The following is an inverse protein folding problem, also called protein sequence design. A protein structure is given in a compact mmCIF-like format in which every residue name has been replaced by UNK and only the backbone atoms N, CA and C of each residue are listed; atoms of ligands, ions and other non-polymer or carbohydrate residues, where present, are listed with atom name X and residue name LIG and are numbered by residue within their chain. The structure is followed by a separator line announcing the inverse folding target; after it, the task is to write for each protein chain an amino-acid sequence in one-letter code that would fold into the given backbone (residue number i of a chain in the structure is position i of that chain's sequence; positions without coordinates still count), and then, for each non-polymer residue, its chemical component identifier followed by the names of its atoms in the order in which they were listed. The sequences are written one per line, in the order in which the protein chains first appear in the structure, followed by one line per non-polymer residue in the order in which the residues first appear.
data_IF_797272476606
#
_entry.id   IF_797272476606
#
_cell.length_a   1.000
_cell.length_b   1.000
_cell.length_c   1.000
_cell.angle_alpha   90.00
_cell.angle_beta   90.00
_cell.angle_gamma   90.00
#
_symmetry.space_group_name_H-M   'P 1'
#
loop_
_entity.id
_entity.type
_entity.pdbx_description
1 polymer ?
#
# COMPACT_ATOMS: atom_id res chain seq x y z
N UNK A 1 2.51 19.43 21.04
CA UNK A 1 1.76 18.10 20.81
C UNK A 1 1.25 18.95 19.82
N UNK A 2 1.41 19.07 18.60
CA UNK A 2 0.23 19.41 17.38
C UNK A 2 -0.37 18.75 17.21
N UNK A 3 -1.97 18.41 17.84
CA UNK A 3 -3.15 17.58 17.08
C UNK A 3 -3.73 18.47 15.76
N UNK A 4 -3.05 18.12 14.56
CA UNK A 4 -4.01 19.18 13.18
C UNK A 4 -5.20 18.23 12.95
N UNK A 5 -6.22 18.79 12.60
CA UNK A 5 -7.32 18.89 12.46
C UNK A 5 -7.62 17.76 11.10
N UNK A 6 -8.57 16.48 11.95
CA UNK A 6 -8.83 15.81 10.91
C UNK A 6 -9.78 16.18 10.21
N UNK A 7 -9.15 17.13 8.99
CA UNK A 7 -10.10 17.28 7.63
C UNK A 7 -9.98 16.44 6.30
N UNK A 8 -11.26 16.14 5.93
CA UNK A 8 -11.26 15.33 4.97
C UNK A 8 -10.30 15.33 3.54
N UNK A 9 -9.57 14.47 3.37
CA UNK A 9 -9.02 13.62 2.38
C UNK A 9 -8.01 14.54 1.76
N UNK A 10 -6.81 13.78 1.81
CA UNK A 10 -5.25 13.99 0.62
C UNK A 10 -4.36 14.71 1.13
N UNK A 11 -5.04 16.06 1.00
CA UNK A 11 -3.90 17.22 1.27
C UNK A 11 -2.61 16.69 3.05
N UNK A 12 -3.70 16.67 4.02
CA UNK A 12 -3.13 16.20 5.19
C UNK A 12 -1.68 15.21 4.88
N UNK A 13 -1.63 14.62 4.20
CA UNK A 13 -0.58 13.35 4.55
C UNK A 13 0.19 13.60 3.00
N UNK A 14 0.48 15.08 2.61
CA UNK A 14 1.60 15.46 2.08
C UNK A 14 2.50 16.37 2.23
N UNK A 15 1.76 16.87 3.57
CA UNK A 15 2.92 17.73 4.56
C UNK A 15 3.84 16.85 4.55
N UNK A 16 5.27 17.23 4.89
CA UNK A 16 6.88 16.79 5.28
C UNK A 16 6.18 16.93 6.82
N UNK A 17 6.66 16.13 7.51
CA UNK A 17 6.00 15.58 9.00
C UNK A 17 5.17 15.38 9.62
N UNK A 18 3.94 15.03 8.75
CA UNK A 18 2.96 14.41 8.49
C UNK A 18 3.17 13.01 9.44
N UNK A 19 2.36 12.36 10.48
CA UNK A 19 2.44 11.32 10.98
C UNK A 19 1.31 10.63 10.15
N UNK A 20 1.09 9.31 10.26
CA UNK A 20 0.26 8.27 9.98
C UNK A 20 0.72 7.11 10.69
N UNK A 21 -0.25 6.69 11.12
CA UNK A 21 -0.86 5.65 12.00
C UNK A 21 -1.30 4.68 11.35
N UNK A 22 -1.03 3.32 11.60
CA UNK A 22 -1.80 2.18 10.82
C UNK A 22 -1.96 0.67 11.50
N UNK A 23 -3.43 0.22 11.67
CA UNK A 23 -3.36 -1.35 12.13
C UNK A 23 -3.81 -2.15 11.43
N UNK A 24 -3.20 -3.26 11.55
CA UNK A 24 -3.60 -4.92 11.06
C UNK A 24 -2.99 -5.74 11.16
N UNK A 25 -3.58 -7.17 10.87
CA UNK A 25 -3.15 -8.25 10.77
C UNK A 25 -1.78 -8.70 10.30
N UNK A 26 -0.84 -9.33 10.77
CA UNK A 26 0.25 -9.85 9.84
C UNK A 26 -0.04 -11.05 9.23
N UNK A 27 0.61 -11.40 8.26
CA UNK A 27 0.56 -12.52 7.50
C UNK A 27 1.27 -13.51 7.94
N UNK A 28 1.18 -14.07 9.01
CA UNK A 28 1.31 -15.34 9.50
C UNK A 28 0.49 -16.71 9.99
N UNK A 29 1.31 -18.07 9.76
CA UNK A 29 0.53 -19.45 10.21
C UNK A 29 -0.41 -19.11 11.20
N UNK A 30 0.12 -18.17 12.56
CA UNK A 30 -0.44 -17.72 13.65
C UNK A 30 -1.56 -16.98 13.48
N UNK A 31 -1.56 -16.23 12.43
CA UNK A 31 -2.41 -15.03 12.27
C UNK A 31 -4.08 -15.60 11.84
N UNK A 32 -3.42 -16.44 11.02
CA UNK A 32 -4.34 -17.39 9.89
C UNK A 32 -5.05 -18.25 10.86
N UNK A 33 -4.33 -18.84 11.69
CA UNK A 33 -4.85 -19.92 12.45
C UNK A 33 -6.07 -19.21 13.63
N UNK A 34 -5.52 -18.29 13.84
CA UNK A 34 -6.50 -17.51 15.49
C UNK A 34 -7.10 -16.45 14.78
N UNK A 35 -6.94 -15.95 13.27
CA UNK A 35 -7.68 -15.06 13.18
C UNK A 35 -9.26 -15.25 12.36
N UNK A 36 -8.61 -16.52 11.31
CA UNK A 36 -9.74 -17.13 10.99
C UNK A 36 -10.51 -17.95 11.04
N UNK A 37 -9.45 -19.29 11.43
CA UNK A 37 -10.11 -20.71 11.45
C UNK A 37 -10.78 -20.47 13.03
N UNK A 38 -10.12 -20.09 14.38
CA UNK A 38 -10.23 -20.57 15.35
C UNK A 38 -12.03 -18.80 15.82
N UNK A 39 -11.41 -17.95 15.12
CA UNK A 39 -12.70 -16.83 15.35
C UNK A 39 -13.75 -17.15 14.48
N UNK A 40 -13.62 -17.30 13.48
CA UNK A 40 -14.81 -17.17 12.56
C UNK A 40 -15.37 -19.26 12.35
N UNK A 41 -14.43 -20.11 12.28
CA UNK A 41 -14.97 -21.03 11.95
C UNK A 41 -15.42 -22.07 12.67
N UNK A 42 -14.88 -21.52 14.45
CA UNK A 42 -14.51 -22.56 15.83
C UNK A 42 -15.52 -21.37 16.80
N UNK A 43 -14.96 -20.05 16.70
CA UNK A 43 -15.50 -19.73 17.81
C UNK A 43 -16.84 -18.96 17.71
N UNK A 44 -17.06 -18.25 16.44
CA UNK A 44 -18.48 -17.70 15.74
C UNK A 44 -18.06 -16.26 16.50
N UNK A 45 -16.88 -15.75 16.21
CA UNK A 45 -16.65 -14.32 17.19
C UNK A 45 -17.11 -13.11 16.61
N UNK A 46 -16.75 -13.68 14.85
CA UNK A 46 -16.95 -12.76 13.97
C UNK A 46 -17.58 -13.47 12.76
N UNK A 47 -18.43 -13.01 11.52
CA UNK A 47 -19.11 -13.60 10.58
C UNK A 47 -17.88 -14.66 9.86
N UNK A 48 -18.27 -15.69 9.11
CA UNK A 48 -17.10 -16.47 7.77
C UNK A 48 -17.19 -15.45 6.84
N UNK A 49 -16.08 -15.21 6.41
CA UNK A 49 -14.85 -14.56 5.51
C UNK A 49 -15.03 -13.28 5.83
N UNK A 50 -15.13 -12.83 7.16
CA UNK A 50 -14.67 -11.28 7.86
C UNK A 50 -13.24 -10.80 7.30
N UNK A 51 -12.06 -12.18 7.41
CA UNK A 51 -10.95 -12.02 7.42
C UNK A 51 -10.22 -12.69 6.08
N UNK A 52 -9.70 -11.83 5.01
CA UNK A 52 -9.23 -13.01 3.55
C UNK A 52 -7.93 -13.02 4.11
N UNK A 53 -7.04 -14.15 3.83
CA UNK A 53 -5.34 -14.14 4.43
C UNK A 53 -4.82 -13.63 3.22
N UNK A 54 -5.86 -13.25 1.71
CA UNK A 54 -4.53 -12.83 0.98
C UNK A 54 -4.23 -11.51 1.10
N UNK A 55 -5.12 -10.67 2.07
CA UNK A 55 -5.29 -9.13 1.96
C UNK A 55 -4.39 -8.95 3.68
N UNK A 56 -4.31 -10.01 4.40
CA UNK A 56 -2.84 -9.80 5.59
C UNK A 56 -1.36 -9.35 4.87
N UNK A 57 -0.76 -8.31 5.60
CA UNK A 57 0.34 -7.43 5.09
C UNK A 57 1.36 -8.24 6.35
N UNK A 58 2.39 -8.43 6.10
CA UNK A 58 3.57 -8.65 6.78
C UNK A 58 4.43 -7.00 7.86
N UNK A 59 5.42 -6.98 8.03
CA UNK A 59 5.68 -5.34 8.61
C UNK A 59 6.67 -5.50 7.99
N UNK A 60 7.29 -6.14 7.37
CA UNK A 60 8.29 -5.65 6.60
C UNK A 60 7.84 -5.15 4.72
N UNK A 61 6.20 -6.06 4.50
CA UNK A 61 5.88 -5.57 3.28
C UNK A 61 5.39 -3.94 3.80
N UNK A 62 4.80 -3.92 4.77
CA UNK A 62 4.45 -2.30 4.99
C UNK A 62 5.21 -1.32 5.04
N UNK A 63 6.31 -1.95 5.95
CA UNK A 63 7.52 -1.06 5.99
C UNK A 63 7.84 -0.46 4.71
N UNK A 64 8.16 -1.56 3.64
CA UNK A 64 8.43 -1.13 2.20
C UNK A 64 7.75 -0.44 1.16
N UNK A 65 6.41 -0.72 1.76
CA UNK A 65 5.68 0.21 0.74
C UNK A 65 5.26 1.53 1.00
N UNK A 66 5.43 1.84 2.98
CA UNK A 66 5.60 3.08 3.31
C UNK A 66 6.68 3.76 3.17
N UNK A 67 8.45 3.03 2.65
CA UNK A 67 9.18 3.81 2.50
C UNK A 67 9.23 4.42 0.78
N UNK A 68 9.02 3.29 0.61
CA UNK A 68 8.87 3.36 -0.89
C UNK A 68 7.91 5.04 -1.93
N UNK A 69 7.20 4.85 -1.09
CA UNK A 69 5.93 6.45 -0.99
C UNK A 69 6.64 7.60 -0.04
N UNK A 70 7.91 7.37 0.30
CA UNK A 70 8.61 8.59 0.89
C UNK A 70 7.96 8.89 2.38
N UNK A 71 7.43 7.96 3.08
CA UNK A 71 7.77 7.80 4.29
C UNK A 71 8.49 6.99 5.23
N UNK A 72 9.11 7.74 6.32
CA UNK A 72 9.92 7.02 7.54
C UNK A 72 9.34 6.45 8.32
N UNK A 73 9.16 4.47 8.73
CA UNK A 73 8.21 4.20 9.65
C UNK A 73 9.78 4.12 11.20
N UNK A 74 9.00 4.87 11.71
CA UNK A 74 9.25 4.71 13.24
C UNK A 74 9.46 4.11 14.35
N UNK A 75 8.16 3.18 13.97
CA UNK A 75 7.21 2.34 15.41
C UNK A 75 6.79 1.27 14.55
N UNK A 76 7.08 -0.13 15.21
CA UNK A 76 6.02 -0.90 14.83
C UNK A 76 5.94 -1.84 16.18
N UNK A 77 4.96 -1.79 16.79
CA UNK A 77 4.26 -2.46 17.57
C UNK A 77 3.10 -3.74 17.73
N UNK A 78 3.53 -4.66 17.89
CA UNK A 78 2.46 -5.88 18.04
C UNK A 78 1.32 -5.85 19.04
N UNK A 79 0.44 -5.97 18.57
CA UNK A 79 -1.49 -6.04 19.44
C UNK A 79 -1.82 -7.35 20.06
N UNK A 80 -2.17 -7.64 20.90
CA UNK A 80 -3.31 -8.78 21.00
C UNK A 80 -4.40 -8.60 21.88
N UNK A 81 -5.62 -9.22 21.67
CA UNK A 81 -6.67 -9.05 22.66
C UNK A 81 -6.95 -10.13 23.65
N UNK A 82 -7.65 -9.56 24.73
CA UNK A 82 -7.85 -10.35 25.59
C UNK A 82 -9.21 -10.69 26.03
N UNK A 83 -9.17 -12.18 25.48
CA UNK A 83 -11.26 -12.18 25.22
C UNK A 83 -11.46 -11.72 26.67
N UNK A 84 -10.61 -12.60 28.06
CA UNK A 84 -11.27 -12.55 29.26
C UNK A 84 -11.39 -11.43 30.26
N UNK A 85 -10.49 -9.79 29.70
CA UNK A 85 -10.81 -9.14 30.46
C UNK A 85 -10.92 -7.99 29.40
N UNK A 86 -11.48 -8.14 28.50
CA UNK A 86 -11.37 -7.45 26.91
C UNK A 86 -11.20 -6.47 26.24
N UNK A 87 -9.55 -6.09 27.18
CA UNK A 87 -8.86 -4.96 26.67
C UNK A 87 -7.83 -5.41 25.63
N UNK A 88 -7.62 -4.61 24.75
CA UNK A 88 -6.22 -4.51 23.76
C UNK A 88 -5.08 -4.42 24.54
N UNK A 89 -4.19 -5.04 24.33
CA UNK A 89 -2.60 -4.74 25.32
C UNK A 89 -1.73 -4.73 24.01
N UNK A 90 -0.47 -3.92 24.25
CA UNK A 90 0.71 -3.43 23.46
C UNK A 90 1.97 -4.26 23.85
N UNK A 91 2.53 -5.13 22.51
CA UNK A 91 3.40 -6.28 22.59
C UNK A 91 4.79 -5.88 22.20
N UNK A 92 5.54 -6.42 21.85
CA UNK A 92 6.66 -6.44 21.28
C UNK A 92 6.32 -7.17 20.02
N UNK A 93 5.42 -8.43 20.26
CA UNK A 93 4.72 -9.51 19.32
C UNK A 93 4.32 -9.09 18.27
N UNK A 94 4.54 -8.80 17.10
CA UNK A 94 3.72 -8.68 15.63
C UNK A 94 3.35 -9.57 14.98
N UNK A 95 3.21 -11.10 15.94
CA UNK A 95 2.62 -12.65 14.97
C UNK A 95 1.41 -12.32 14.66
N UNK A 96 0.29 -11.92 15.42
CA UNK A 96 -0.88 -11.70 15.52
C UNK A 96 -1.43 -10.12 14.48
N UNK A 97 -1.80 -9.30 15.46
CA UNK A 97 -1.80 -7.65 14.94
C UNK A 97 -0.88 -7.12 15.12
N UNK A 98 -0.58 -5.46 14.55
CA UNK A 98 0.41 -4.75 14.55
C UNK A 98 -0.59 -3.46 14.56
N UNK A 99 0.82 -2.20 15.11
CA UNK A 99 0.32 -1.27 14.63
C UNK A 99 1.66 -0.81 14.48
N UNK A 100 1.68 0.52 13.19
CA UNK A 100 2.86 1.25 12.27
C UNK A 100 2.74 2.80 13.03
N UNK A 101 3.63 3.37 13.26
CA UNK A 101 3.94 4.42 13.04
C UNK A 101 4.86 5.41 12.28
N UNK A 102 4.66 5.78 11.39
CA UNK A 102 5.50 6.60 10.05
C UNK A 102 5.48 8.27 10.00
N UNK A 103 6.36 9.00 9.48
CA UNK A 103 6.35 10.18 9.66
C UNK A 103 6.49 10.12 7.41
N UNK A 104 5.71 11.42 7.23
CA UNK A 104 5.68 11.98 5.77
C UNK A 104 7.90 12.24 5.97
N UNK A 105 8.54 11.68 5.19
CA UNK A 105 9.86 12.43 4.93
C UNK A 105 9.55 13.58 3.85
N UNK A 106 10.25 14.90 4.46
CA UNK A 106 10.44 16.31 4.06
C UNK A 106 11.11 15.74 2.27
N UNK A 107 10.66 15.91 1.52
CA UNK A 107 10.38 15.60 -0.06
C UNK A 107 11.15 14.78 -0.53
N UNK A 108 10.13 14.22 -1.55
CA UNK A 108 10.03 13.67 -2.79
C UNK A 108 8.91 14.11 -3.31
N UNK A 109 9.19 15.25 -4.64
CA UNK A 109 8.00 14.67 -5.65
C UNK A 109 8.19 13.84 -6.27
N UNK A 110 7.33 13.31 -6.46
CA UNK A 110 7.22 12.08 -7.14
C UNK A 110 7.64 12.12 -8.76
N UNK A 111 9.03 11.98 -8.90
CA UNK A 111 9.90 11.85 -10.16
C UNK A 111 9.13 11.28 -10.67
N UNK A 112 7.63 10.78 -11.52
CA UNK A 112 7.38 9.81 -12.69
C UNK A 112 9.37 9.87 -13.37
N UNK A 113 9.75 8.63 -13.67
CA UNK A 113 10.61 8.53 -14.59
C UNK A 113 10.26 9.03 -15.94
N UNK A 114 10.86 10.12 -16.80
CA UNK A 114 10.55 10.40 -17.97
C UNK A 114 11.00 9.30 -19.01
N UNK A 115 11.45 8.34 -18.84
CA UNK A 115 11.52 7.36 -19.33
C UNK A 115 10.36 6.52 -20.17
N UNK A 116 8.96 6.56 -19.56
CA UNK A 116 7.79 5.64 -19.82
C UNK A 116 6.60 6.51 -20.67
N UNK A 117 6.87 7.67 -20.73
CA UNK A 117 6.44 8.36 -21.89
C UNK A 117 6.56 8.77 -23.47
N UNK A 118 8.47 8.43 -23.45
CA UNK A 118 9.22 8.73 -24.93
C UNK A 118 8.98 7.31 -25.83
N UNK A 119 8.23 6.06 -25.17
CA UNK A 119 7.94 4.95 -25.90
C UNK A 119 6.60 4.80 -26.77
N UNK A 120 5.84 5.70 -26.50
CA UNK A 120 4.16 5.79 -26.55
C UNK A 120 4.52 6.70 -27.99
N UNK A 121 5.17 7.67 -27.90
CA UNK A 121 5.23 8.68 -28.81
C UNK A 121 6.05 7.88 -30.38
N UNK A 122 7.45 7.36 -30.02
CA UNK A 122 7.91 6.43 -30.99
C UNK A 122 7.46 5.18 -31.74
N UNK A 123 6.46 4.48 -31.46
CA UNK A 123 5.71 3.33 -31.95
C UNK A 123 4.53 4.14 -33.03
N UNK A 124 3.85 5.15 -32.33
CA UNK A 124 3.01 5.14 -33.86
C UNK A 124 3.70 6.39 -34.55
N UNK A 125 4.63 6.93 -34.27
CA UNK A 125 5.43 7.64 -35.47
C UNK A 125 6.47 6.66 -36.74
N UNK A 126 6.07 5.26 -36.24
CA UNK A 126 6.64 3.91 -36.81
C UNK A 126 5.77 3.72 -37.75
N UNK A 127 4.55 3.34 -37.05
CA UNK A 127 3.02 3.10 -37.65
C UNK A 127 2.86 3.58 -39.22
N UNK A 128 2.84 5.01 -39.21
CA UNK A 128 2.33 6.14 -40.31
C UNK A 128 3.23 6.23 -41.64
N UNK A 129 4.46 6.23 -41.10
CA UNK A 129 5.86 6.45 -42.12
C UNK A 129 5.54 5.20 -43.18
N UNK A 130 5.00 4.00 -43.12
CA UNK A 130 5.37 2.55 -43.69
C UNK A 130 4.27 2.32 -44.93
N UNK A 131 3.23 3.29 -45.22
CA UNK A 131 2.05 3.44 -45.84
C UNK A 131 1.77 4.19 -46.80
N UNK A 132 2.84 5.24 -46.96
CA UNK A 132 2.89 6.23 -48.14
C UNK A 132 3.85 6.02 -49.30
N UNK A 133 5.12 5.01 -49.17
CA UNK A 133 5.53 4.53 -50.10
C UNK A 133 5.13 3.84 -51.10
N UNK A 134 4.22 3.63 -51.51
CA UNK A 134 4.01 2.86 -52.83
C UNK A 134 2.78 3.62 -53.40
N UNK A 135 2.67 4.23 -54.18
CA UNK A 135 1.66 5.09 -55.46
C UNK A 135 2.52 6.17 -55.91
N UNK A 136 2.95 6.36 -57.24
CA UNK A 136 2.59 7.21 -58.44
C UNK A 136 4.17 7.46 -59.10
N UNK A 137 4.22 6.42 -60.03
CA UNK A 137 4.71 6.89 -61.26
C UNK A 137 3.97 6.12 -62.60
N UNK A 138 3.46 6.83 -63.53
CA UNK A 138 3.85 7.81 -64.42
C UNK A 138 2.59 8.43 -65.23
N UNK A 139 2.83 9.78 -65.30
CA UNK A 139 1.96 10.21 -67.03
C UNK A 139 2.12 11.92 -67.00
N UNK A 140 3.51 11.86 -68.21
CA UNK A 140 3.69 12.66 -68.86
C UNK A 140 4.72 12.64 -69.69
N UNK A 141 5.23 12.33 -70.96
CA UNK A 141 4.35 13.13 -72.44
C UNK A 141 5.16 12.16 -73.23
#
# INVERSE_FOLDING_TARGET
MKILDVGCGGGLLTEPGASLFITTINKTQLSYALGIVFAEQIAGIVPKGTHTWEKFVSPEMLESILESNGLSVQTVAGMFYNPFSRYWHWSENTSLNYAAHAVKSGAQEHQVPAESVLKEETEELQATASTNAGVREEVKK
#
